data_IF_635748934813
#
_entry.id   IF_635748934813
#
_cell.length_a   1.000
_cell.length_b   1.000
_cell.length_c   1.000
_cell.angle_alpha   90.00
_cell.angle_beta   90.00
_cell.angle_gamma   90.00
#
_symmetry.space_group_name_H-M   'P 1'
#
loop_
_entity.id
_entity.type
_entity.pdbx_description
1 polymer ?
#
# COMPACT_ATOMS: atom_id res chain seq x y z
N UNK A 1 18.70 0.41 21.79
CA UNK A 1 17.61 0.05 21.22
C UNK A 1 16.17 1.40 21.01
N UNK A 2 15.92 1.18 22.42
CA UNK A 2 14.93 1.80 22.62
C UNK A 2 15.25 3.55 22.50
N UNK A 3 16.38 4.23 22.73
CA UNK A 3 16.87 5.47 22.27
C UNK A 3 16.41 5.36 20.52
N UNK A 4 17.22 4.33 20.03
CA UNK A 4 16.92 4.43 18.69
C UNK A 4 15.50 4.58 17.93
N UNK A 5 14.61 3.51 18.66
CA UNK A 5 13.14 3.60 18.42
C UNK A 5 12.47 5.03 18.94
N UNK A 6 12.88 5.49 19.29
CA UNK A 6 12.27 6.58 19.93
C UNK A 6 12.38 8.18 19.06
N UNK A 7 14.02 8.31 18.92
CA UNK A 7 15.08 9.11 17.90
C UNK A 7 14.55 8.95 16.70
N UNK A 8 14.25 7.66 15.77
CA UNK A 8 13.33 8.06 14.70
C UNK A 8 11.92 7.85 14.71
N UNK A 9 11.45 7.65 15.64
CA UNK A 9 9.87 8.00 16.01
C UNK A 9 9.84 9.75 16.02
N UNK A 10 10.57 10.53 16.38
CA UNK A 10 10.65 11.56 16.59
C UNK A 10 11.25 12.46 15.38
N UNK A 11 12.02 11.95 14.75
CA UNK A 11 12.88 12.42 13.49
C UNK A 11 10.98 12.52 11.81
N UNK A 12 10.03 12.07 12.44
CA UNK A 12 8.96 12.02 11.24
C UNK A 12 8.30 13.32 11.79
N UNK A 13 8.88 14.58 12.91
CA UNK A 13 7.83 15.31 13.00
C UNK A 13 8.78 16.30 13.41
N UNK A 14 10.43 16.41 13.44
CA UNK A 14 11.53 17.49 12.67
C UNK A 14 11.69 18.09 12.28
N UNK A 15 10.88 17.80 11.14
CA UNK A 15 11.28 18.78 9.70
C UNK A 15 9.72 18.79 8.98
N UNK A 16 8.62 19.63 9.75
CA UNK A 16 7.36 19.92 9.24
C UNK A 16 7.50 21.04 7.67
N UNK A 17 7.84 20.33 6.16
CA UNK A 17 7.61 21.51 5.40
C UNK A 17 6.25 21.38 4.95
N UNK A 18 5.86 22.66 5.03
CA UNK A 18 4.42 22.97 4.70
C UNK A 18 4.29 22.31 2.71
N UNK A 19 5.12 22.46 2.16
CA UNK A 19 5.57 21.98 0.74
C UNK A 19 5.59 20.79 0.85
N UNK A 20 6.12 20.29 1.32
CA UNK A 20 6.71 18.58 1.36
C UNK A 20 5.12 17.68 1.62
N UNK A 21 4.36 18.29 2.84
CA UNK A 21 3.18 18.15 3.74
C UNK A 21 2.39 17.88 2.35
N UNK A 22 2.08 19.50 1.68
CA UNK A 22 1.41 20.20 0.83
C UNK A 22 1.30 18.98 -0.72
N UNK A 23 2.21 18.67 -1.22
CA UNK A 23 2.62 17.71 -2.08
C UNK A 23 2.06 16.33 -1.94
N UNK A 24 2.38 15.40 -0.65
CA UNK A 24 2.11 14.51 -0.55
C UNK A 24 1.02 14.30 -0.38
N UNK A 25 -0.31 15.54 -0.02
CA UNK A 25 -1.77 15.50 0.46
C UNK A 25 -1.80 15.44 -1.41
N UNK A 26 -1.86 15.84 -1.96
CA UNK A 26 -2.20 16.08 -3.31
C UNK A 26 -1.84 14.66 -4.41
N UNK A 27 -0.65 13.87 -4.27
CA UNK A 27 -0.33 12.92 -4.50
C UNK A 27 -1.47 11.94 -3.87
N UNK A 28 -1.69 11.76 -2.99
CA UNK A 28 -2.36 11.06 -1.93
C UNK A 28 -4.14 10.93 -2.70
N UNK A 29 -4.46 12.27 -2.84
CA UNK A 29 -5.47 12.71 -3.38
C UNK A 29 -6.15 12.32 -4.74
N UNK A 30 -4.88 12.33 -5.48
CA UNK A 30 -4.74 12.04 -6.91
C UNK A 30 -5.39 10.67 -7.34
N UNK A 31 -4.22 9.81 -6.59
CA UNK A 31 -4.40 7.91 -6.47
C UNK A 31 -5.64 7.62 -5.89
N UNK A 32 -6.10 8.57 -4.77
CA UNK A 32 -7.31 8.08 -4.04
C UNK A 32 -8.65 8.26 -4.76
N UNK A 33 -8.29 9.61 -5.57
CA UNK A 33 -9.46 9.90 -6.40
C UNK A 33 -9.87 8.56 -7.26
N UNK A 34 -9.18 7.88 -7.90
CA UNK A 34 -9.73 7.09 -9.02
C UNK A 34 -10.59 5.71 -8.09
N UNK A 35 -10.75 5.72 -7.05
CA UNK A 35 -11.26 4.82 -6.25
C UNK A 35 -12.80 5.65 -5.85
N UNK A 36 -13.26 6.53 -5.38
CA UNK A 36 -13.85 7.46 -5.44
C UNK A 36 -14.72 7.29 -4.26
N UNK A 37 -13.97 7.46 -2.87
CA UNK A 37 -14.29 7.37 -1.89
C UNK A 37 -15.31 8.54 -1.36
N UNK A 38 -16.01 7.94 -0.76
CA UNK A 38 -17.14 9.09 -0.15
C UNK A 38 -17.35 9.72 1.12
N UNK A 39 -15.36 10.48 1.30
CA UNK A 39 -15.22 11.12 2.27
C UNK A 39 -15.58 11.72 3.10
N UNK A 40 -16.64 12.96 2.16
CA UNK A 40 -17.61 14.03 3.02
C UNK A 40 -18.98 12.98 3.79
N UNK A 41 -19.45 12.21 2.70
CA UNK A 41 -20.55 11.53 3.27
C UNK A 41 -20.70 10.27 4.10
N UNK A 42 -19.44 9.59 4.29
CA UNK A 42 -18.77 8.67 5.93
C UNK A 42 -17.33 9.91 6.52
N UNK A 43 -17.60 10.57 7.10
CA UNK A 43 -16.53 11.37 8.38
C UNK A 43 -15.54 10.13 9.13
N UNK A 44 -16.38 8.85 9.21
CA UNK A 44 -15.38 7.77 9.99
C UNK A 44 -14.23 6.91 8.91
N UNK A 45 -14.02 7.47 8.15
CA UNK A 45 -13.12 7.00 6.49
C UNK A 45 -11.97 8.41 6.67
N UNK A 46 -12.12 9.46 7.45
CA UNK A 46 -11.41 10.35 7.99
C UNK A 46 -10.62 9.57 9.49
N UNK A 47 -11.20 9.02 10.07
CA UNK A 47 -10.51 8.21 11.46
C UNK A 47 -9.46 7.03 10.69
N UNK A 48 -10.43 6.06 9.60
CA UNK A 48 -9.15 5.51 9.25
C UNK A 48 -8.21 5.69 8.54
N UNK A 49 -8.25 6.88 8.00
CA UNK A 49 -7.08 7.80 7.43
C UNK A 49 -5.73 8.10 8.23
N UNK A 50 -6.27 8.74 9.06
CA UNK A 50 -5.72 9.12 10.12
C UNK A 50 -4.88 8.22 10.71
N UNK A 51 -5.51 6.97 12.13
CA UNK A 51 -5.43 5.84 12.24
C UNK A 51 -4.62 5.27 11.99
N UNK A 52 -4.71 4.89 10.40
CA UNK A 52 -3.61 4.22 9.66
C UNK A 52 -2.20 4.69 9.82
N UNK A 53 -1.96 6.08 9.55
CA UNK A 53 -0.96 6.75 9.47
C UNK A 53 -0.19 6.70 10.75
N UNK A 54 -0.48 6.99 11.72
CA UNK A 54 -0.26 6.65 13.05
C UNK A 54 0.24 6.16 13.69
N UNK A 55 -0.83 4.74 13.16
CA UNK A 55 -0.51 3.03 13.45
C UNK A 55 0.62 2.21 13.14
N UNK A 56 0.84 2.79 11.43
CA UNK A 56 1.64 2.13 10.62
C UNK A 56 2.82 2.90 11.37
N UNK A 57 3.16 4.44 11.48
CA UNK A 57 4.57 4.55 11.94
C UNK A 57 4.68 3.92 12.86
N UNK A 58 3.91 3.84 14.45
CA UNK A 58 4.43 3.27 15.25
C UNK A 58 4.76 1.79 15.08
N UNK A 59 4.17 0.99 14.42
CA UNK A 59 4.62 -0.37 13.94
C UNK A 59 5.75 -0.07 13.14
N UNK A 60 6.34 0.67 12.61
CA UNK A 60 7.71 0.67 11.71
C UNK A 60 8.57 0.96 12.48
N UNK A 61 8.41 1.97 13.79
CA UNK A 61 9.70 2.35 14.71
C UNK A 61 9.42 1.32 15.75
N UNK A 62 8.95 0.63 16.51
CA UNK A 62 8.56 0.12 17.10
C UNK A 62 8.62 -1.57 16.91
N UNK A 63 8.29 -1.92 15.83
CA UNK A 63 8.09 -3.62 15.42
C UNK A 63 9.03 -3.45 14.24
N UNK A 64 8.77 -3.10 13.34
CA UNK A 64 9.59 -3.40 12.04
C UNK A 64 11.12 -2.99 12.12
N UNK A 65 11.36 -1.78 12.37
CA UNK A 65 13.17 -1.30 12.76
C UNK A 65 13.79 -2.50 13.75
N UNK A 66 13.38 -2.58 14.79
CA UNK A 66 14.22 -3.40 15.81
C UNK A 66 14.14 -4.95 14.51
N UNK A 67 12.59 -5.49 14.30
CA UNK A 67 13.15 -6.80 13.99
C UNK A 67 14.03 -6.71 12.96
N UNK A 68 14.23 -5.86 12.07
CA UNK A 68 15.66 -5.32 11.09
C UNK A 68 16.53 -5.76 11.27
N UNK A 69 17.00 -4.74 12.68
CA UNK A 69 18.19 -4.55 13.29
C UNK A 69 18.55 -6.45 13.94
N UNK A 70 17.20 -6.87 13.93
CA UNK A 70 17.60 -8.58 14.65
C UNK A 70 18.07 -9.18 13.84
N UNK A 71 16.90 -9.21 12.66
CA UNK A 71 17.36 -9.79 11.24
C UNK A 71 18.86 -9.56 10.71
N UNK A 72 19.59 -8.31 10.75
CA UNK A 72 20.64 -8.40 10.20
C UNK A 72 21.83 -8.67 11.45
N UNK A 73 21.31 -8.33 12.21
CA UNK A 73 22.54 -9.34 13.40
C UNK A 73 22.74 -10.39 13.42
N UNK A 74 21.78 -11.41 13.04
CA UNK A 74 21.07 -12.59 12.93
C UNK A 74 22.50 -13.15 11.71
N UNK A 75 21.81 -12.77 10.91
CA UNK A 75 22.58 -13.00 9.63
C UNK A 75 24.10 -12.29 9.46
N UNK A 76 24.80 -11.69 10.45
CA UNK A 76 26.11 -11.33 10.92
C UNK A 76 26.17 -12.26 11.43
N UNK A 77 25.91 -12.53 12.37
CA UNK A 77 26.34 -13.87 13.35
C UNK A 77 27.02 -15.05 12.28
N UNK A 78 26.32 -15.59 11.04
CA UNK A 78 26.38 -16.64 10.14
C UNK A 78 27.55 -15.94 9.25
N UNK A 79 27.64 -14.77 8.83
CA UNK A 79 28.27 -14.42 7.32
C UNK A 79 28.98 -12.95 7.60
N UNK A 80 30.10 -13.03 6.82
CA UNK A 80 30.73 -11.74 7.43
C UNK A 80 30.11 -10.76 6.39
N UNK A 81 30.61 -9.16 6.59
CA UNK A 81 29.71 -8.23 6.13
C UNK A 81 30.08 -8.20 4.51
N UNK A 82 31.16 -8.84 4.18
CA UNK A 82 32.09 -9.05 2.81
C UNK A 82 31.07 -10.30 2.27
N UNK A 83 30.14 -11.05 2.92
CA UNK A 83 29.68 -11.89 1.86
C UNK A 83 28.14 -11.83 1.98
N UNK A 84 27.69 -11.30 3.10
CA UNK A 84 26.45 -10.75 2.67
C UNK A 84 26.16 -9.17 2.04
N UNK A 85 27.28 -8.82 1.67
CA UNK A 85 26.93 -7.58 0.32
C UNK A 85 26.81 -8.46 -1.13
N UNK A 86 28.52 -9.88 -0.95
CA UNK A 86 28.15 -10.24 -2.37
C UNK A 86 27.07 -11.08 -2.49
N UNK A 87 26.02 -11.31 -1.64
CA UNK A 87 25.04 -12.08 -2.01
C UNK A 87 23.98 -11.70 -1.81
N UNK A 88 24.21 -9.55 -1.60
CA UNK A 88 22.67 -9.14 -1.37
C UNK A 88 21.57 -9.26 -1.73
N UNK A 89 21.21 -9.80 -3.15
CA UNK A 89 19.99 -10.13 -3.50
C UNK A 89 19.23 -11.03 -2.67
N UNK A 90 19.69 -12.56 -2.24
CA UNK A 90 19.89 -13.23 -1.62
C UNK A 90 19.25 -12.64 0.22
N UNK A 91 20.31 -11.78 0.71
CA UNK A 91 20.80 -11.65 2.03
C UNK A 91 19.64 -10.40 2.31
N UNK A 92 19.22 -9.28 1.44
CA UNK A 92 17.85 -8.70 1.80
C UNK A 92 16.80 -9.28 1.80
N UNK A 93 16.17 -10.41 1.78
CA UNK A 93 15.09 -10.74 1.37
C UNK A 93 14.14 -10.81 2.94
N UNK A 94 14.94 -11.05 3.90
CA UNK A 94 14.36 -11.27 5.19
C UNK A 94 14.11 -10.14 5.65
N UNK A 95 14.73 -8.88 5.28
CA UNK A 95 14.75 -7.35 5.73
C UNK A 95 13.27 -6.66 4.89
N UNK A 96 13.62 -6.89 3.82
CA UNK A 96 12.35 -6.77 2.70
C UNK A 96 11.04 -7.10 2.82
N UNK A 97 11.31 -8.31 3.17
CA UNK A 97 9.38 -9.13 3.54
C UNK A 97 9.55 -8.77 5.44
N UNK A 98 10.09 -8.52 5.93
CA UNK A 98 9.97 -7.70 6.91
C UNK A 98 8.85 -6.46 6.96
N UNK A 99 9.51 -5.85 6.28
CA UNK A 99 8.91 -4.02 5.87
C UNK A 99 7.54 -4.80 5.63
N UNK A 100 7.21 -5.22 4.23
CA UNK A 100 5.96 -5.47 4.08
C UNK A 100 5.28 -6.48 4.74
N UNK A 101 5.31 -6.92 5.67
CA UNK A 101 4.02 -7.56 6.19
C UNK A 101 3.93 -6.76 7.49
N UNK A 102 4.98 -5.73 8.34
CA UNK A 102 4.50 -4.97 9.82
C UNK A 102 3.97 -3.79 8.84
N UNK A 103 4.23 -3.27 8.00
CA UNK A 103 3.83 -1.87 6.90
C UNK A 103 2.21 -2.75 6.53
N UNK A 104 2.04 -3.48 5.81
CA UNK A 104 0.51 -3.99 5.02
C UNK A 104 -0.34 -4.11 6.35
N UNK A 105 0.41 -5.12 7.26
CA UNK A 105 -0.77 -5.33 8.64
C UNK A 105 -1.06 -4.62 9.56
N UNK A 106 -0.12 -3.35 9.54
CA UNK A 106 -0.77 -1.72 10.63
C UNK A 106 -1.57 -1.39 10.09
N UNK A 107 -1.07 -0.99 8.43
CA UNK A 107 -2.07 0.03 7.61
C UNK A 107 -3.86 -1.37 7.47
N UNK A 108 -3.74 -1.88 8.35
CA UNK A 108 -5.09 -2.44 8.04
C UNK A 108 -5.65 -2.98 9.22
N UNK A 109 -5.60 -2.37 10.55
CA UNK A 109 -5.77 -2.36 11.92
C UNK A 109 -7.38 -1.69 11.66
N UNK A 110 -7.05 -0.49 11.46
CA UNK A 110 -8.52 0.29 11.32
C UNK A 110 -9.87 0.02 10.04
N UNK A 111 -9.27 -1.55 9.24
CA UNK A 111 -9.82 -1.93 8.55
C UNK A 111 -10.78 -3.02 8.82
N UNK A 112 -9.95 -4.04 9.86
CA UNK A 112 -9.82 -5.47 10.46
C UNK A 112 -11.08 -4.59 11.63
N UNK A 113 -11.02 -3.41 12.18
CA UNK A 113 -11.76 -3.10 13.51
C UNK A 113 -12.95 -2.74 13.22
N UNK A 114 -12.82 -2.17 11.41
CA UNK A 114 -14.86 -1.70 10.78
C UNK A 114 -15.41 -3.29 10.20
N UNK A 115 -14.56 -3.93 10.16
CA UNK A 115 -14.71 -5.34 9.73
C UNK A 115 -15.80 -6.34 10.92
N UNK A 116 -14.69 -5.99 12.18
CA UNK A 116 -15.11 -7.19 13.01
C UNK A 116 -16.51 -6.57 14.03
N UNK A 117 -16.58 -4.90 13.95
CA UNK A 117 -17.74 -4.03 14.72
C UNK A 117 -19.33 -4.18 13.34
N UNK A 118 -18.88 -4.85 11.69
CA UNK A 118 -19.99 -4.93 11.24
C UNK A 118 -20.16 -6.52 11.35
N UNK A 119 -20.03 -7.47 12.14
CA UNK A 119 -20.41 -8.43 12.13
C UNK A 119 -19.77 -9.37 11.07
N UNK A 120 -18.58 -9.38 11.16
CA UNK A 120 -17.46 -9.94 9.72
C UNK A 120 -18.01 -10.22 8.78
N UNK A 121 -19.03 -9.26 8.27
CA UNK A 121 -19.36 -8.73 7.10
C UNK A 121 -19.43 -7.65 6.35
N UNK A 122 -19.05 -7.60 5.01
CA UNK A 122 -18.28 -6.28 4.78
C UNK A 122 -18.59 -6.59 3.06
N UNK A 123 -19.08 -5.69 2.31
CA UNK A 123 -18.92 -5.65 0.65
C UNK A 123 -17.96 -5.18 0.35
N UNK A 124 -17.20 -6.00 -0.72
CA UNK A 124 -16.22 -6.15 -1.09
C UNK A 124 -15.35 -4.77 -2.00
N UNK A 125 -16.34 -3.97 -2.45
CA UNK A 125 -16.67 -3.10 -2.81
C UNK A 125 -15.87 -1.66 -2.10
N UNK A 126 -16.61 -1.49 -0.76
CA UNK A 126 -16.49 -1.37 0.61
C UNK A 126 -15.33 -1.45 0.85
N UNK A 127 -14.89 -2.99 1.38
CA UNK A 127 -13.66 -3.26 1.70
C UNK A 127 -12.17 -2.43 0.80
N UNK A 128 -12.29 -3.00 -0.38
CA UNK A 128 -11.73 -2.29 -1.34
C UNK A 128 -11.27 -0.51 -0.96
N UNK A 129 -12.42 0.24 -0.74
CA UNK A 129 -12.44 1.63 -0.37
C UNK A 129 -11.43 2.07 0.73
N UNK A 130 -11.86 1.43 1.60
CA UNK A 130 -11.77 1.35 3.38
C UNK A 130 -10.17 1.30 3.84
N UNK A 131 -9.94 0.28 2.81
CA UNK A 131 -8.54 -0.30 2.39
C UNK A 131 -7.29 0.81 1.47
N UNK A 132 -8.09 1.20 0.64
CA UNK A 132 -7.50 2.39 -0.17
C UNK A 132 -7.03 3.22 0.67
N UNK A 133 -8.26 4.31 1.25
CA UNK A 133 -7.86 5.20 2.28
C UNK A 133 -7.03 4.94 3.54
N UNK A 134 -6.81 3.73 4.17
CA UNK A 134 -5.81 3.13 5.18
C UNK A 134 -4.61 3.52 4.37
N UNK A 135 -4.20 2.99 3.46
CA UNK A 135 -3.24 2.76 2.41
C UNK A 135 -3.16 4.60 1.83
N UNK A 136 -4.00 5.14 2.02
CA UNK A 136 -3.52 6.87 1.54
C UNK A 136 -2.93 7.81 2.76
N UNK A 137 -3.87 7.08 4.07
CA UNK A 137 -2.99 7.44 5.55
C UNK A 137 -1.41 7.73 5.60
N UNK A 138 -0.94 6.18 5.75
CA UNK A 138 -0.04 5.75 5.88
C UNK A 138 0.98 6.48 4.84
N UNK A 139 0.56 6.69 3.41
CA UNK A 139 1.71 6.69 2.21
C UNK A 139 1.55 8.62 2.10
N UNK A 140 0.49 9.72 2.17
CA UNK A 140 0.84 10.65 2.43
C UNK A 140 1.60 11.15 3.93
N UNK A 141 1.78 10.26 4.81
CA UNK A 141 2.64 10.38 5.81
C UNK A 141 4.10 10.15 5.66
N UNK A 142 4.44 9.05 4.87
CA UNK A 142 5.83 8.58 4.15
C UNK A 142 6.25 9.71 3.42
N UNK A 143 5.69 10.10 2.43
CA UNK A 143 5.65 10.80 1.31
C UNK A 143 6.27 12.32 2.04
N UNK A 144 5.79 12.91 2.65
CA UNK A 144 6.03 14.28 3.59
C UNK A 144 7.18 14.18 4.47
N UNK A 145 8.09 13.15 4.77
CA UNK A 145 9.07 12.84 5.20
C UNK A 145 10.61 12.72 4.09
N UNK A 146 10.04 12.42 2.76
CA UNK A 146 11.17 12.59 1.65
C UNK A 146 10.58 14.09 0.95
N UNK A 147 9.58 14.29 1.26
CA UNK A 147 9.55 15.49 -0.04
C UNK A 147 9.61 17.13 1.17
N UNK A 148 9.65 16.53 2.38
CA UNK A 148 9.97 18.17 3.16
C UNK A 148 11.32 18.70 3.11
N UNK A 149 12.41 17.90 2.61
CA UNK A 149 13.61 18.39 1.83
C UNK A 149 14.08 18.75 0.61
N UNK A 150 12.52 18.67 -0.31
CA UNK A 150 11.79 18.93 -1.53
C UNK A 150 12.25 20.55 -2.45
N UNK A 151 12.83 21.50 -3.13
CA UNK A 151 12.70 22.94 -2.89
C UNK A 151 12.79 22.93 -5.22
N UNK A 152 12.28 23.48 -5.48
CA UNK A 152 12.41 23.89 -6.83
C UNK A 152 13.98 24.36 -6.88
N UNK A 153 14.73 25.22 -6.04
CA UNK A 153 16.24 25.34 -6.14
C UNK A 153 17.57 24.08 -6.04
N UNK A 154 16.62 22.51 -5.77
CA UNK A 154 17.48 21.46 -5.86
C UNK A 154 17.48 21.42 -7.21
N UNK A 155 16.15 21.61 -8.05
CA UNK A 155 15.72 21.40 -9.57
C UNK A 155 16.67 22.28 -10.13
N UNK A 156 17.26 23.39 -9.80
CA UNK A 156 17.78 24.14 -10.72
C UNK A 156 19.34 23.52 -10.21
N UNK A 157 19.48 23.02 -8.95
CA UNK A 157 21.07 22.47 -8.53
C UNK A 157 21.60 21.21 -9.26
N UNK A 158 20.83 20.70 -9.30
CA UNK A 158 21.01 18.73 -9.49
C UNK A 158 20.03 18.54 -11.12
N UNK A 159 19.12 19.62 -11.61
CA UNK A 159 18.61 19.25 -12.73
C UNK A 159 17.50 18.25 -12.63
N UNK A 160 17.73 17.33 -13.74
CA UNK A 160 16.56 16.05 -13.74
C UNK A 160 16.45 15.17 -12.78
N UNK A 161 17.67 14.69 -11.77
CA UNK A 161 17.90 13.81 -10.86
C UNK A 161 17.40 14.05 -9.81
N UNK A 162 16.67 15.70 -9.27
CA UNK A 162 16.23 16.31 -8.27
C UNK A 162 14.53 15.78 -8.46
N UNK A 163 14.31 15.59 -9.37
CA UNK A 163 13.14 15.04 -9.60
C UNK A 163 12.79 13.65 -9.69
N UNK A 164 13.71 12.78 -9.47
CA UNK A 164 13.74 11.30 -9.02
C UNK A 164 12.81 11.12 -7.58
N UNK A 165 13.13 11.65 -6.40
CA UNK A 165 12.51 11.43 -5.09
C UNK A 165 10.77 12.19 -5.01
N UNK A 166 10.46 12.70 -6.02
CA UNK A 166 9.39 13.05 -6.44
C UNK A 166 8.46 12.52 -6.90
N UNK A 167 9.09 11.48 -8.05
CA UNK A 167 8.27 10.43 -9.12
C UNK A 167 8.35 9.21 -7.81
N UNK A 168 9.37 9.10 -7.67
CA UNK A 168 9.37 8.11 -6.57
C UNK A 168 8.27 7.77 -5.09
N UNK A 169 8.18 8.80 -5.20
CA UNK A 169 6.93 9.24 -3.92
C UNK A 169 5.67 9.15 -4.84
N UNK A 170 5.38 9.59 -5.83
CA UNK A 170 4.62 9.72 -6.56
C UNK A 170 3.80 8.61 -6.57
N UNK A 171 4.70 7.53 -7.20
CA UNK A 171 4.12 6.34 -7.58
C UNK A 171 3.90 5.68 -6.27
N UNK A 172 5.09 5.80 -5.31
CA UNK A 172 4.94 4.49 -3.94
C UNK A 172 3.73 4.77 -3.52
N UNK A 173 2.56 6.22 -3.38
CA UNK A 173 1.82 6.53 -2.92
C UNK A 173 0.20 5.30 -3.18
N UNK A 174 1.22 5.77 -4.31
CA UNK A 174 -0.57 4.72 -5.72
C UNK A 174 0.09 4.00 -4.95
N UNK A 175 1.07 2.45 -4.93
CA UNK A 175 1.05 1.48 -4.64
C UNK A 175 0.52 1.11 -2.97
N UNK A 176 1.11 1.69 -1.90
CA UNK A 176 0.64 1.94 -0.92
C UNK A 176 -1.06 1.81 -0.54
N UNK A 177 -1.70 2.73 -1.70
CA UNK A 177 -3.36 2.70 -1.87
C UNK A 177 -3.62 1.67 -2.32
N UNK A 178 -2.92 1.28 -3.50
CA UNK A 178 -3.73 -0.12 -4.36
C UNK A 178 -3.38 -1.73 -3.24
N UNK A 179 -2.15 -1.29 -2.73
CA UNK A 179 -2.06 -2.57 -1.89
C UNK A 179 -3.22 -2.71 -0.99
N UNK A 180 -3.25 -2.00 -0.32
CA UNK A 180 -4.46 -1.81 0.67
C UNK A 180 -5.91 -2.27 0.73
N UNK A 181 -6.07 -1.51 -0.23
CA UNK A 181 -7.18 -1.68 -1.52
C UNK A 181 -7.54 -2.98 -1.92
N UNK A 182 -6.68 -3.98 -2.19
CA UNK A 182 -6.70 -5.31 -2.04
C UNK A 182 -6.96 -5.89 -1.43
N UNK A 183 -6.41 -5.36 0.06
CA UNK A 183 -6.18 -6.52 1.33
C UNK A 183 -7.88 -5.65 2.03
N UNK A 184 -8.09 -5.03 1.69
CA UNK A 184 -9.64 -4.52 1.91
C UNK A 184 -10.20 -5.31 1.83
N UNK A 185 -10.23 -5.63 0.30
CA UNK A 185 -11.52 -6.49 -0.87
C UNK A 185 -10.99 -7.63 -0.88
N UNK A 186 -9.98 -8.48 -0.25
CA UNK A 186 -9.88 -9.81 0.27
C UNK A 186 -10.24 -10.31 1.87
N UNK A 187 -10.02 -9.34 2.50
CA UNK A 187 -10.84 -9.05 4.11
C UNK A 187 -12.17 -9.37 4.01
N UNK A 188 -12.88 -8.72 2.86
CA UNK A 188 -14.00 -8.48 2.75
C UNK A 188 -15.04 -9.73 2.19
N UNK A 189 -14.27 -10.40 1.37
CA UNK A 189 -14.55 -11.66 0.40
C UNK A 189 -13.61 -12.92 1.68
N UNK A 190 -13.76 -12.27 2.84
CA UNK A 190 -13.26 -13.37 3.91
C UNK A 190 -11.82 -14.41 3.30
N UNK A 191 -11.28 -13.91 2.86
CA UNK A 191 -9.41 -14.14 2.23
C UNK A 191 -8.82 -13.33 2.29
N UNK A 192 -8.84 -12.74 3.70
CA UNK A 192 -7.81 -11.66 4.23
C UNK A 192 -6.51 -12.14 4.62
N UNK A 193 -6.44 -13.32 5.18
CA UNK A 193 -4.88 -13.39 5.15
C UNK A 193 -4.11 -13.84 4.04
N UNK A 194 -4.79 -14.40 2.72
CA UNK A 194 -4.03 -14.75 1.34
C UNK A 194 -3.74 -13.16 0.91
N UNK A 195 -4.64 -12.16 0.97
CA UNK A 195 -4.70 -11.05 0.31
C UNK A 195 -3.66 -10.36 1.11
N UNK A 196 -3.53 -10.26 2.09
CA UNK A 196 -2.62 -9.96 3.50
C UNK A 196 -0.91 -9.92 3.12
N UNK A 197 -1.03 -11.31 2.65
CA UNK A 197 0.04 -11.91 2.07
C UNK A 197 0.42 -11.63 1.15
N UNK A 198 -0.07 -11.51 -0.27
CA UNK A 198 -0.07 -11.19 -1.51
C UNK A 198 0.22 -9.69 -1.37
N UNK A 199 0.00 -8.71 -0.60
CA UNK A 199 0.23 -7.63 -0.85
C UNK A 199 1.16 -7.50 0.13
N UNK A 200 1.81 -7.80 1.20
CA UNK A 200 3.00 -7.71 1.71
C UNK A 200 4.01 -8.74 0.51
N UNK A 201 3.81 -9.20 0.39
CA UNK A 201 4.75 -9.78 -0.80
C UNK A 201 4.67 -8.39 -2.10
N UNK A 202 3.97 -8.19 -2.63
CA UNK A 202 4.05 -7.27 -3.78
C UNK A 202 4.34 -5.40 -3.02
N UNK A 203 4.48 -5.00 -1.61
CA UNK A 203 5.78 -4.20 -1.13
C UNK A 203 7.09 -4.98 -0.81
N UNK A 204 7.25 -5.84 -0.82
CA UNK A 204 8.36 -6.52 -0.48
C UNK A 204 8.80 -5.97 -1.62
N UNK A 205 8.50 -6.60 -3.15
CA UNK A 205 8.68 -6.26 -4.50
C UNK A 205 9.30 -5.07 -4.93
N UNK A 206 8.26 -4.22 -4.37
CA UNK A 206 8.45 -2.23 -4.77
C UNK A 206 9.75 -2.25 -3.60
N UNK A 207 9.59 -2.42 -2.33
CA UNK A 207 11.32 -2.05 -2.19
C UNK A 207 12.29 -2.63 -2.90
N UNK A 208 12.29 -3.90 -3.40
CA UNK A 208 13.76 -4.60 -4.00
C UNK A 208 14.17 -3.84 -4.93
N UNK A 209 13.37 -3.02 -5.28
CA UNK A 209 14.02 -2.30 -6.07
C UNK A 209 15.97 -1.01 -5.44
N UNK A 210 15.07 -1.01 -4.72
CA UNK A 210 16.75 -0.91 -3.99
C UNK A 210 17.38 -1.74 -3.39
N UNK A 211 17.46 -3.34 -3.21
CA UNK A 211 18.36 -4.08 -3.41
C UNK A 211 18.98 -4.25 -4.90
N UNK A 212 18.29 -3.99 -6.01
CA UNK A 212 18.99 -3.91 -7.03
C UNK A 212 19.43 -2.68 -7.43
N UNK A 213 19.59 -1.89 -6.71
CA UNK A 213 20.01 -0.65 -6.98
C UNK A 213 21.54 -0.99 -6.18
N UNK A 214 21.30 -1.10 -4.81
CA UNK A 214 22.70 -1.32 -3.88
C UNK A 214 23.16 -2.55 -4.30
N UNK A 215 23.02 -3.32 -5.73
CA UNK A 215 23.77 -4.73 -6.44
C UNK A 215 24.48 -4.20 -8.09
N UNK A 216 24.23 -2.59 -7.80
CA UNK A 216 24.59 -2.21 -8.88
C UNK A 216 23.74 -2.39 -10.20
N UNK A 217 22.84 -3.34 -10.16
CA UNK A 217 21.81 -3.93 -11.59
C UNK A 217 20.77 -2.74 -11.96
N UNK A 218 20.19 -1.72 -10.67
CA UNK A 218 19.40 -0.61 -11.32
C UNK A 218 20.50 0.87 -11.07
N UNK A 219 20.15 1.33 -12.44
CA UNK A 219 20.24 2.81 -12.33
C UNK A 219 19.12 3.35 -10.67
N UNK A 220 19.42 4.42 -11.08
CA UNK A 220 17.83 5.72 -10.11
C UNK A 220 16.80 5.59 -11.09
N UNK A 221 16.79 6.03 -12.40
CA UNK A 221 16.40 5.92 -13.32
C UNK A 221 15.25 3.99 -13.76
N UNK A 222 16.14 3.34 -13.44
CA UNK A 222 15.93 1.62 -13.72
C UNK A 222 14.71 1.69 -12.42
N UNK A 223 15.02 2.35 -11.10
CA UNK A 223 14.36 2.18 -10.00
C UNK A 223 13.59 2.81 -9.86
N UNK A 224 12.61 4.05 -10.50
CA UNK A 224 11.62 5.06 -10.48
C UNK A 224 10.51 4.61 -11.90
N UNK A 225 11.36 3.79 -13.04
CA UNK A 225 10.51 3.07 -13.81
C UNK A 225 10.00 1.51 -13.50
N UNK A 226 10.39 1.07 -12.66
CA UNK A 226 10.54 -0.26 -11.92
C UNK A 226 9.08 0.12 -11.09
N UNK A 227 9.51 0.95 -9.65
CA UNK A 227 8.51 1.68 -9.12
C UNK A 227 7.30 2.10 -9.94
N UNK A 228 7.25 2.83 -11.02
CA UNK A 228 5.65 3.10 -11.23
C UNK A 228 5.11 1.98 -12.02
N UNK A 229 5.85 0.50 -13.08
CA UNK A 229 5.01 0.07 -13.61
C UNK A 229 4.85 -0.53 -12.70
N UNK A 230 5.08 -0.66 -11.94
CA UNK A 230 4.45 -2.05 -10.64
C UNK A 230 3.24 -1.15 -10.18
N UNK A 231 3.36 0.22 -9.54
CA UNK A 231 2.53 0.88 -9.11
C UNK A 231 1.19 0.95 -9.72
N UNK A 232 1.25 1.35 -11.20
CA UNK A 232 0.07 1.28 -12.01
C UNK A 232 -0.36 -0.25 -12.15
N UNK A 233 0.07 -1.16 -12.69
CA UNK A 233 -0.25 -2.82 -12.48
C UNK A 233 -1.20 -3.09 -11.49
N UNK A 234 -0.72 -3.21 -9.98
CA UNK A 234 -1.52 -3.09 -9.24
C UNK A 234 -3.07 -2.26 -8.63
N UNK A 235 -2.63 -0.79 -9.37
CA UNK A 235 -3.51 0.28 -8.96
C UNK A 235 -4.71 -0.25 -10.26
N UNK A 236 -4.43 -0.77 -11.38
CA UNK A 236 -5.36 -1.36 -12.65
C UNK A 236 -5.60 -2.62 -11.93
N UNK A 237 -5.15 -3.38 -11.54
CA UNK A 237 -6.01 -4.96 -10.90
C UNK A 237 -7.02 -3.80 -9.96
N UNK A 238 -6.66 -3.47 -8.97
CA UNK A 238 -7.46 -2.89 -7.45
C UNK A 238 -8.82 -2.09 -8.17
N UNK A 239 -8.42 -1.62 -9.57
CA UNK A 239 -9.80 -0.47 -10.16
C UNK A 239 -10.38 -1.41 -10.82
N UNK A 240 -9.54 -2.81 -11.58
CA UNK A 240 -10.52 -3.56 -11.95
C UNK A 240 -11.67 -4.47 -10.76
N UNK A 241 -11.06 -4.88 -9.91
CA UNK A 241 -11.55 -5.54 -8.94
C UNK A 241 -12.94 -4.14 -8.21
N UNK A 242 -12.79 -3.14 -8.46
CA UNK A 242 -13.68 -1.95 -8.02
C UNK A 242 -15.11 -1.71 -9.15
N UNK A 243 -14.58 -2.13 -10.17
CA UNK A 243 -15.26 -1.54 -11.12
C UNK A 243 -15.77 -2.87 -11.92
N UNK A 244 -15.48 -3.98 -12.11
CA UNK A 244 -15.97 -4.96 -12.50
C UNK A 244 -17.38 -5.61 -12.35
N UNK A 245 -18.88 -5.91 -13.26
CA UNK A 245 -19.60 -5.63 -12.86
C UNK A 245 -19.92 -7.45 -12.10
N UNK A 246 -20.66 -7.78 -10.86
CA UNK A 246 -20.72 -9.02 -10.11
C UNK A 246 -21.54 -9.89 -11.12
N UNK A 247 -20.89 -10.94 -11.25
CA UNK A 247 -21.57 -12.12 -11.74
C UNK A 247 -23.13 -12.56 -11.43
N UNK A 248 -23.39 -11.90 -10.09
CA UNK A 248 -24.64 -12.31 -9.53
C UNK A 248 -25.76 -11.73 -10.16
N UNK A 249 -25.55 -10.94 -11.46
CA UNK A 249 -26.66 -10.26 -12.16
C UNK A 249 -27.27 -11.03 -13.04
N UNK A 250 -26.25 -12.60 -13.53
CA UNK A 250 -26.51 -13.50 -14.57
C UNK A 250 -27.46 -14.14 -14.25
N UNK A 251 -27.62 -14.51 -12.76
CA UNK A 251 -28.12 -16.07 -11.98
C UNK A 251 -29.57 -15.67 -11.68
N UNK A 252 -30.18 -14.67 -12.52
CA UNK A 252 -31.65 -13.90 -11.73
C UNK A 252 -32.55 -13.41 -13.06
N UNK A 253 -31.93 -14.36 -14.05
CA UNK A 253 -33.41 -13.87 -15.17
C UNK A 253 -34.00 -15.19 -14.66
N UNK A 254 -34.85 -15.63 -14.40
CA UNK A 254 -36.02 -16.53 -14.57
C UNK A 254 -36.14 -16.93 -16.03
N UNK A 255 -35.68 -18.23 -15.93
CA UNK A 255 -36.00 -18.76 -17.45
C UNK A 255 -37.63 -17.95 -17.67
N UNK A 256 -38.04 -17.79 -18.86
CA UNK A 256 -39.34 -17.31 -19.33
C UNK A 256 -40.21 -18.83 -19.31
N UNK A 257 -41.17 -17.85 -18.03
CA UNK A 257 -42.25 -18.83 -17.65
C UNK A 257 -42.56 -19.78 -19.12
N UNK A 258 -42.41 -21.06 -19.46
CA UNK A 258 -43.03 -21.91 -20.88
C UNK A 258 -44.72 -21.16 -20.87
N UNK A 259 -44.55 -20.49 -22.22
CA UNK A 259 -45.39 -19.83 -22.07
C UNK A 259 -47.08 -20.92 -22.41
N UNK A 260 -48.61 -20.64 -22.08
CA UNK A 260 -49.36 -21.03 -21.99
C UNK A 260 -49.08 -22.25 -23.51
N UNK A 261 -49.32 -22.98 -22.97
CA UNK A 261 -49.35 -24.47 -24.29
C UNK A 261 -50.69 -24.06 -25.30
N UNK A 262 -50.66 -24.53 -26.63
CA UNK A 262 -51.57 -24.48 -27.07
C UNK A 262 -52.70 -24.91 -26.64
N UNK A 263 -53.83 -24.16 -26.51
CA UNK A 263 -54.80 -25.01 -26.10
C UNK A 263 -55.70 -25.87 -26.97
N UNK A 264 -55.81 -27.02 -26.69
CA UNK A 264 -56.46 -27.96 -27.32
C UNK A 264 -58.41 -27.84 -27.29
N UNK A 265 -58.78 -26.93 -28.28
CA UNK A 265 -60.29 -26.83 -28.54
C UNK A 265 -60.47 -28.27 -28.52
N UNK A 266 -61.48 -28.73 -27.62
CA UNK A 266 -61.85 -30.42 -28.04
C UNK A 266 -63.17 -30.38 -28.96
N UNK A 267 -63.64 -31.16 -29.86
CA UNK A 267 -64.66 -31.08 -30.37
C UNK A 267 -66.28 -30.99 -30.24
#
# INVERSE_FOLDING_TARGET
MIDQMLGYFKSFFETPAALGLGLAIVFGAVWLACYWPSLFKRPWLWAVLASSAFLTLAAVCFIQYPLQVWAGQALNHFWSQEVLARWILLAAIPQILLTGLVQEGSKLVPVVVYWWRSGKSLDPKLGLVIGAVAGAGFAIFEAQGVLSGWTLDLVQTYGFTALLAFWERFFTVAAHIAFSALAGYGLAKGWGWQFYLITSFLHGLLNYSLVFRAAGLFTDIHAEIYIAVLAVLVTAWALWLRWRKGTAAAELEPEPEPGPGPGISAP
#
